data_IF_982739432453
#
_entry.id   IF_982739432453
#
_cell.length_a   1.000
_cell.length_b   1.000
_cell.length_c   1.000
_cell.angle_alpha   90.00
_cell.angle_beta   90.00
_cell.angle_gamma   90.00
#
_symmetry.space_group_name_H-M   'P 1'
#
loop_
_entity.id
_entity.type
_entity.pdbx_description
1 polymer ?
#
# COMPACT_ATOMS: atom_id res chain seq x y z
N UNK A 1 30.92 -5.57 -54.72
CA UNK A 1 30.98 -4.51 -54.00
C UNK A 1 29.73 -4.76 -52.92
N UNK A 2 29.55 -5.15 -51.42
CA UNK A 2 28.68 -5.14 -50.63
C UNK A 2 28.98 -3.90 -49.84
N UNK A 3 28.19 -2.65 -49.86
CA UNK A 3 28.15 -1.62 -49.13
C UNK A 3 26.80 -1.91 -47.67
N UNK A 4 28.05 -2.11 -46.15
CA UNK A 4 27.60 -2.39 -45.27
C UNK A 4 27.32 -0.97 -44.18
N UNK A 5 25.67 -1.01 -44.24
CA UNK A 5 24.81 0.26 -43.21
C UNK A 5 25.44 -0.71 -41.76
N UNK A 6 25.87 0.47 -40.56
CA UNK A 6 25.89 0.50 -39.12
C UNK A 6 24.71 0.21 -38.79
N UNK A 7 24.78 -0.93 -37.64
CA UNK A 7 23.47 -1.33 -37.07
C UNK A 7 23.95 -0.48 -36.22
N UNK A 8 23.00 0.24 -35.57
CA UNK A 8 22.50 0.52 -34.30
C UNK A 8 22.11 0.23 -33.19
N UNK A 9 23.14 -0.06 -31.89
CA UNK A 9 22.56 -0.80 -31.10
C UNK A 9 21.67 -0.05 -30.14
N UNK A 10 20.74 -0.49 -30.05
CA UNK A 10 19.36 -0.13 -29.01
C UNK A 10 20.23 -0.31 -28.09
N UNK A 11 20.19 -0.21 -26.47
CA UNK A 11 20.30 -0.79 -25.67
C UNK A 11 18.62 -0.87 -24.58
N UNK A 12 18.39 -2.09 -24.42
CA UNK A 12 17.09 -2.29 -23.68
C UNK A 12 16.58 -0.91 -21.86
N UNK A 13 16.23 -0.29 -22.39
CA UNK A 13 15.81 0.38 -21.07
C UNK A 13 15.33 -1.08 -19.70
N UNK A 14 16.27 -0.51 -18.73
CA UNK A 14 16.03 -1.31 -17.83
C UNK A 14 14.23 -1.33 -16.55
N UNK A 15 13.74 -1.58 -17.04
CA UNK A 15 12.26 -2.20 -17.30
C UNK A 15 12.11 -3.13 -15.33
N UNK A 16 12.59 -2.26 -14.22
CA UNK A 16 12.82 -2.44 -13.45
C UNK A 16 11.66 -2.23 -12.23
N UNK A 17 10.41 -1.65 -12.53
CA UNK A 17 9.66 -0.81 -11.44
C UNK A 17 8.62 -2.00 -11.18
N UNK A 18 8.39 -2.35 -11.69
CA UNK A 18 6.81 -3.52 -11.75
C UNK A 18 7.10 -4.41 -10.12
N UNK A 19 8.13 -4.73 -10.10
CA UNK A 19 7.95 -5.96 -8.76
C UNK A 19 8.23 -5.62 -7.66
N UNK A 20 8.74 -4.05 -7.66
CA UNK A 20 9.06 -3.59 -6.03
C UNK A 20 7.68 -2.77 -5.72
N UNK A 21 6.74 -2.21 -6.66
CA UNK A 21 5.51 -1.46 -6.24
C UNK A 21 4.30 -2.83 -5.53
N UNK A 22 4.67 -4.14 -6.39
CA UNK A 22 3.63 -5.00 -5.83
C UNK A 22 4.10 -5.59 -4.66
N UNK A 23 5.31 -5.45 -4.15
CA UNK A 23 5.72 -5.86 -2.46
C UNK A 23 5.14 -4.65 -1.33
N UNK A 24 4.73 -3.27 -1.99
CA UNK A 24 4.38 -2.43 -1.12
C UNK A 24 2.68 -1.54 -1.12
N UNK A 25 1.86 -2.26 -2.18
CA UNK A 25 0.28 -2.37 -2.08
C UNK A 25 0.13 -3.21 -0.45
N UNK A 26 -1.26 -2.45 -0.05
CA UNK A 26 -2.24 -2.61 1.23
C UNK A 26 -2.40 -4.51 0.57
N UNK A 27 -2.34 -5.28 2.06
CA UNK A 27 -2.42 -6.80 2.09
C UNK A 27 -3.92 -6.56 1.90
N UNK A 28 -4.72 -6.53 0.29
CA UNK A 28 -5.94 -7.03 0.12
C UNK A 28 -5.90 -8.02 -0.97
N UNK A 29 -7.25 -8.89 -0.91
CA UNK A 29 -7.55 -9.36 -1.54
C UNK A 29 -8.53 -10.09 -2.32
N UNK A 30 -9.40 -10.94 -2.85
CA UNK A 30 -10.26 -11.33 -2.51
C UNK A 30 -11.09 -11.40 -0.83
N UNK A 31 -12.12 -11.03 -0.74
CA UNK A 31 -12.94 -11.28 0.40
C UNK A 31 -13.20 -12.60 0.53
N UNK A 32 -12.94 -13.57 1.50
CA UNK A 32 -13.30 -14.92 1.53
C UNK A 32 -14.15 -14.97 2.97
N UNK A 33 -15.53 -15.84 3.00
CA UNK A 33 -16.03 -16.40 3.79
C UNK A 33 -14.82 -17.47 4.48
N UNK A 34 -15.50 -18.22 5.51
CA UNK A 34 -15.06 -19.00 6.64
C UNK A 34 -14.82 -20.40 5.59
N UNK A 35 -15.55 -20.79 4.85
CA UNK A 35 -15.35 -22.04 3.54
C UNK A 35 -14.40 -21.92 2.71
N UNK A 36 -14.07 -20.66 2.44
CA UNK A 36 -13.15 -20.09 1.00
C UNK A 36 -11.74 -20.11 1.80
N UNK A 37 -11.83 -19.25 3.13
CA UNK A 37 -10.62 -19.54 3.79
C UNK A 37 -10.04 -20.40 4.64
N UNK A 38 -10.61 -21.43 4.64
CA UNK A 38 -10.20 -22.94 4.95
C UNK A 38 -9.92 -23.84 3.77
N UNK A 39 -10.52 -23.54 2.34
CA UNK A 39 -10.14 -24.11 1.24
C UNK A 39 -8.89 -23.32 1.10
N UNK A 40 -8.46 -22.03 0.90
CA UNK A 40 -7.33 -21.16 1.16
C UNK A 40 -5.79 -21.76 1.49
N UNK A 41 -6.76 -22.20 2.88
CA UNK A 41 -5.28 -22.68 4.09
C UNK A 41 -4.62 -23.88 3.51
N UNK A 42 -5.65 -24.98 3.08
CA UNK A 42 -4.77 -26.11 2.50
C UNK A 42 -4.78 -26.06 1.38
N UNK A 43 -4.81 -24.92 0.36
CA UNK A 43 -4.23 -24.56 -0.89
C UNK A 43 -2.97 -24.14 -0.65
N UNK A 44 -2.69 -22.90 0.12
CA UNK A 44 -1.24 -22.58 0.61
C UNK A 44 -0.42 -23.63 1.64
N UNK A 45 -1.24 -24.77 2.04
CA UNK A 45 0.16 -25.81 3.35
C UNK A 45 0.34 -26.48 1.85
N UNK A 46 -0.04 -26.90 0.77
CA UNK A 46 0.48 -27.47 -0.28
C UNK A 46 1.78 -27.10 -0.73
N UNK A 47 1.33 -25.67 -1.09
CA UNK A 47 2.29 -25.07 -1.88
C UNK A 47 3.86 -24.93 -0.85
N UNK A 48 3.69 -24.73 0.75
CA UNK A 48 4.81 -24.32 1.62
C UNK A 48 5.69 -25.33 1.82
N UNK A 49 6.88 -25.20 0.57
CA UNK A 49 8.02 -25.72 1.10
C UNK A 49 9.49 -25.07 1.87
N UNK A 50 9.29 -25.55 3.14
CA UNK A 50 10.22 -25.28 4.54
C UNK A 50 11.40 -26.12 4.78
N UNK A 51 12.19 -24.96 5.19
CA UNK A 51 13.64 -25.25 5.77
C UNK A 51 14.01 -25.02 7.18
N UNK A 52 14.24 -26.41 7.86
CA UNK A 52 14.81 -26.34 9.29
C UNK A 52 16.34 -25.20 9.37
N UNK A 53 16.21 -24.58 10.10
CA UNK A 53 18.13 -24.46 10.17
C UNK A 53 18.25 -23.18 10.61
N UNK A 54 19.08 -22.53 11.53
CA UNK A 54 19.38 -20.97 11.70
C UNK A 54 19.94 -20.11 10.84
N UNK A 55 18.85 -19.07 10.71
CA UNK A 55 18.66 -18.19 9.98
C UNK A 55 18.95 -16.75 10.12
N UNK A 56 18.51 -15.56 9.18
CA UNK A 56 18.82 -13.73 9.84
C UNK A 56 17.48 -14.07 10.13
N UNK A 57 17.19 -13.06 11.33
CA UNK A 57 16.06 -12.48 11.83
C UNK A 57 15.55 -11.58 10.93
N UNK A 58 15.38 -11.89 9.80
CA UNK A 58 14.56 -11.07 8.32
C UNK A 58 12.87 -10.30 9.17
N UNK A 59 12.73 -11.13 10.12
CA UNK A 59 11.43 -10.23 10.43
C UNK A 59 11.19 -8.82 11.31
N UNK A 60 12.61 -8.53 12.36
CA UNK A 60 12.44 -8.06 12.72
C UNK A 60 13.19 -6.80 12.23
N UNK A 61 14.18 -6.89 11.28
CA UNK A 61 14.75 -6.06 9.99
C UNK A 61 12.93 -5.46 9.50
N UNK A 62 12.39 -6.23 9.14
CA UNK A 62 11.29 -5.86 8.47
C UNK A 62 10.22 -4.99 9.14
N UNK A 63 10.17 -4.79 10.91
CA UNK A 63 9.49 -4.63 11.70
C UNK A 63 10.44 -2.93 12.18
N UNK A 64 11.60 -2.89 12.10
CA UNK A 64 12.60 -1.68 11.90
C UNK A 64 12.33 -1.04 10.17
N UNK A 65 11.61 -1.19 9.72
CA UNK A 65 11.72 -0.50 8.15
C UNK A 65 10.21 -0.25 8.26
N UNK A 66 9.18 -1.01 8.89
CA UNK A 66 7.89 -0.74 8.92
C UNK A 66 7.46 0.56 10.29
N UNK A 67 8.15 0.56 11.22
CA UNK A 67 8.19 1.57 11.96
C UNK A 67 9.19 2.86 11.77
N UNK A 68 9.73 2.81 10.76
CA UNK A 68 10.17 4.45 10.07
C UNK A 68 9.58 4.46 8.64
N UNK A 69 8.99 3.79 7.95
CA UNK A 69 8.06 4.37 7.27
C UNK A 69 6.98 4.86 7.92
N UNK A 70 6.56 4.35 9.09
CA UNK A 70 4.87 4.43 9.99
C UNK A 70 5.05 5.96 10.07
N UNK A 71 6.57 6.02 11.39
CA UNK A 71 6.99 7.17 11.99
C UNK A 71 7.06 8.59 10.62
N UNK A 72 7.96 8.23 9.75
CA UNK A 72 7.96 8.98 8.37
C UNK A 72 6.70 9.85 8.12
N UNK A 73 5.75 8.86 7.85
CA UNK A 73 4.10 9.16 7.39
C UNK A 73 3.89 10.18 8.49
N UNK A 74 3.77 9.72 9.89
CA UNK A 74 3.01 10.30 11.30
C UNK A 74 3.86 12.12 10.69
N UNK A 75 5.29 12.18 11.28
CA UNK A 75 5.79 13.61 10.97
C UNK A 75 5.29 14.38 9.78
N UNK A 76 5.28 13.46 8.73
CA UNK A 76 5.09 14.49 7.69
C UNK A 76 3.80 14.69 7.61
N UNK A 77 2.65 14.49 7.47
CA UNK A 77 1.16 14.83 8.16
C UNK A 77 1.00 15.81 8.89
N UNK A 78 1.50 15.28 10.27
CA UNK A 78 1.34 16.44 11.10
C UNK A 78 2.56 17.79 10.99
N UNK A 79 3.27 18.05 10.09
CA UNK A 79 3.42 19.29 9.19
C UNK A 79 3.01 19.72 8.18
N UNK A 80 1.67 19.04 7.63
CA UNK A 80 0.98 19.92 6.78
C UNK A 80 0.06 21.08 7.61
N UNK A 81 -0.07 21.75 6.49
CA UNK A 81 -0.58 23.30 7.38
C UNK A 81 -2.28 22.77 7.21
N UNK A 82 -3.11 23.37 8.42
CA UNK A 82 -4.35 22.93 8.69
C UNK A 82 -5.35 23.62 7.44
N UNK A 83 -5.55 24.24 6.55
CA UNK A 83 -5.63 24.51 5.22
C UNK A 83 -6.07 23.61 4.40
N UNK A 84 -4.75 22.50 4.19
CA UNK A 84 -4.56 21.41 3.30
C UNK A 84 -5.55 20.34 3.86
N UNK A 85 -6.34 19.75 3.33
CA UNK A 85 -7.06 18.59 3.73
C UNK A 85 -6.63 16.78 3.47
N UNK A 86 -6.45 16.51 5.20
CA UNK A 86 -6.02 15.21 4.95
C UNK A 86 -6.88 14.16 4.73
N UNK A 87 -6.63 12.91 4.54
CA UNK A 87 -7.91 12.10 3.48
C UNK A 87 -8.70 11.15 5.17
N UNK A 88 -9.38 10.86 5.24
CA UNK A 88 -9.79 10.15 6.42
C UNK A 88 -9.01 8.75 7.23
N UNK A 89 -8.37 8.32 6.35
CA UNK A 89 -7.48 6.94 6.41
C UNK A 89 -6.10 7.91 6.78
N UNK A 90 -6.00 8.77 6.59
CA UNK A 90 -4.57 9.11 7.21
C UNK A 90 -4.84 9.98 8.73
N UNK A 91 -6.20 10.80 8.95
CA UNK A 91 -6.82 11.06 9.85
C UNK A 91 -6.93 10.20 11.21
N UNK A 92 -7.32 8.98 11.02
CA UNK A 92 -7.38 8.21 11.43
C UNK A 92 -6.48 7.20 12.27
N UNK A 93 -5.11 6.97 11.37
CA UNK A 93 -3.79 6.54 11.34
C UNK A 93 -2.71 7.58 12.17
N UNK A 94 -3.28 9.02 12.68
CA UNK A 94 -2.83 10.01 13.20
C UNK A 94 -3.19 9.99 14.68
N UNK A 95 -4.47 9.61 14.92
CA UNK A 95 -5.76 9.57 15.71
C UNK A 95 -4.88 8.50 16.62
N UNK A 96 -4.59 6.79 16.06
CA UNK A 96 -4.50 5.86 16.55
C UNK A 96 -2.82 5.77 16.31
N UNK A 97 -1.65 6.91 16.09
CA UNK A 97 -0.33 6.43 16.09
C UNK A 97 0.53 6.22 17.78
N UNK A 98 -0.28 6.19 18.80
CA UNK A 98 0.12 5.81 19.58
C UNK A 98 -0.06 4.40 20.34
N UNK A 99 -1.02 4.07 19.54
CA UNK A 99 -1.22 2.78 19.77
C UNK A 99 -0.70 1.63 18.69
N UNK A 100 0.24 2.44 17.20
CA UNK A 100 0.80 1.86 16.87
C UNK A 100 2.19 1.51 17.28
N UNK A 101 2.69 2.60 17.62
CA UNK A 101 4.12 2.62 18.49
C UNK A 101 4.08 1.47 19.43
N UNK A 102 2.80 1.60 20.73
CA UNK A 102 3.12 0.68 21.70
C UNK A 102 3.08 -1.28 20.55
N UNK A 103 2.41 -1.61 19.62
CA UNK A 103 2.51 -2.78 19.48
C UNK A 103 3.73 -2.80 18.61
N UNK A 104 4.05 -1.76 17.95
CA UNK A 104 5.77 -2.24 17.32
C UNK A 104 6.60 -2.61 18.58
N UNK A 105 6.52 -2.05 19.94
CA UNK A 105 7.66 -2.39 21.31
C UNK A 105 6.85 -3.91 21.76
N UNK A 106 5.31 -4.17 21.94
CA UNK A 106 5.12 -5.29 22.32
C UNK A 106 5.68 -6.22 21.08
N UNK A 107 5.68 -6.44 20.16
CA UNK A 107 6.16 -7.06 19.12
C UNK A 107 7.76 -7.12 19.32
N UNK A 108 8.09 -6.40 19.25
CA UNK A 108 10.12 -6.76 19.26
C UNK A 108 10.30 -7.51 20.63
N UNK A 109 9.56 -7.24 21.82
CA UNK A 109 9.80 -7.97 23.11
C UNK A 109 9.04 -9.42 23.22
N UNK A 110 7.74 -9.75 22.10
CA UNK A 110 7.37 -10.87 22.02
C UNK A 110 7.83 -12.09 20.45
N UNK A 111 8.76 -10.84 19.93
CA UNK A 111 9.77 -12.21 19.00
C UNK A 111 11.28 -11.79 19.30
N UNK A 112 11.45 -12.60 20.59
CA UNK A 112 13.33 -12.71 20.56
C UNK A 112 14.11 -13.11 19.33
N UNK A 113 15.50 -12.68 18.88
CA UNK A 113 16.00 -12.90 18.04
C UNK A 113 16.16 -14.70 17.32
N UNK A 114 16.51 -15.40 18.88
CA UNK A 114 16.31 -16.63 18.94
C UNK A 114 15.17 -17.30 18.73
N UNK A 115 13.72 -17.24 19.38
CA UNK A 115 12.71 -17.86 18.62
C UNK A 115 12.43 -17.43 17.29
N UNK A 116 12.95 -16.15 16.45
CA UNK A 116 12.46 -15.95 15.13
C UNK A 116 13.50 -17.13 14.79
N UNK A 117 14.36 -17.89 14.84
CA UNK A 117 15.77 -18.09 14.25
C UNK A 117 15.21 -19.55 14.20
N UNK A 118 14.34 -19.85 15.43
CA UNK A 118 13.90 -20.93 15.07
C UNK A 118 12.70 -21.96 14.31
N UNK A 119 11.78 -20.72 14.14
CA UNK A 119 10.67 -21.29 13.25
C UNK A 119 11.21 -21.60 11.65
N UNK A 120 10.48 -22.22 11.45
CA UNK A 120 10.31 -23.00 10.21
C UNK A 120 10.41 -22.19 8.91
N UNK A 121 11.14 -21.79 8.09
CA UNK A 121 10.74 -20.97 7.09
C UNK A 121 10.67 -21.51 5.80
N UNK A 122 9.40 -20.70 4.91
CA UNK A 122 9.42 -20.67 3.58
C UNK A 122 10.89 -21.02 2.52
N UNK A 123 10.98 -21.69 1.51
CA UNK A 123 12.23 -20.98 0.84
C UNK A 123 11.71 -20.92 -0.68
N UNK A 124 10.84 -20.78 -1.16
CA UNK A 124 9.85 -20.47 -1.99
C UNK A 124 8.95 -19.66 -1.74
N UNK A 125 8.62 -18.43 -2.71
CA UNK A 125 7.32 -17.88 -2.73
C UNK A 125 7.65 -16.44 -2.48
N UNK A 126 6.51 -15.16 -2.15
CA UNK A 126 6.50 -13.97 -2.06
C UNK A 126 7.25 -14.10 -0.97
N UNK A 127 7.04 -14.98 0.13
CA UNK A 127 8.05 -14.86 1.52
C UNK A 127 8.93 -15.65 2.02
N UNK A 128 9.32 -16.10 1.06
CA UNK A 128 10.93 -16.78 0.52
C UNK A 128 11.95 -16.39 1.59
N UNK A 129 12.21 -16.71 2.55
CA UNK A 129 12.94 -16.62 3.65
C UNK A 129 12.82 -15.98 5.35
N UNK A 130 11.38 -16.09 4.94
CA UNK A 130 10.46 -15.31 6.77
C UNK A 130 9.99 -17.53 6.90
N UNK A 131 9.71 -16.96 8.38
CA UNK A 131 8.20 -17.84 8.90
C UNK A 131 7.59 -18.28 7.74
N UNK A 132 6.90 -19.26 8.02
CA UNK A 132 5.94 -19.79 7.04
C UNK A 132 4.54 -19.35 8.02
N UNK A 133 4.16 -19.41 9.40
CA UNK A 133 3.25 -18.54 10.43
C UNK A 133 3.33 -17.49 9.84
N UNK A 134 4.25 -16.27 9.52
CA UNK A 134 4.53 -15.17 8.83
C UNK A 134 3.29 -15.06 7.92
N UNK A 135 3.79 -15.84 6.89
CA UNK A 135 3.07 -15.85 5.78
C UNK A 135 1.31 -16.20 5.52
N UNK A 136 1.66 -17.37 6.36
CA UNK A 136 -0.16 -17.49 7.29
C UNK A 136 -1.26 -16.96 7.36
N UNK A 137 -0.44 -15.95 8.28
CA UNK A 137 -1.36 -14.38 8.53
C UNK A 137 -1.71 -13.61 7.60
N UNK A 138 -0.50 -13.51 7.23
CA UNK A 138 -0.79 -12.69 5.73
C UNK A 138 -1.50 -12.80 4.47
N UNK A 139 -1.61 -14.19 4.14
CA UNK A 139 -2.43 -14.41 3.51
C UNK A 139 -3.67 -14.74 4.14
N UNK A 140 -4.32 -14.67 5.45
CA UNK A 140 -5.47 -14.41 6.29
C UNK A 140 -5.75 -12.98 6.28
N UNK A 141 -4.70 -12.17 6.64
CA UNK A 141 -5.23 -10.64 6.68
C UNK A 141 -5.43 -10.15 5.05
N UNK A 142 -4.97 -10.60 3.95
CA UNK A 142 -5.41 -10.18 2.93
C UNK A 142 -6.33 -10.55 2.45
N UNK A 143 -7.20 -11.93 2.87
CA UNK A 143 -8.63 -12.52 2.36
C UNK A 143 -9.74 -12.19 3.62
N UNK A 144 -9.31 -10.83 4.67
CA UNK A 144 -10.45 -10.49 5.39
C UNK A 144 -9.84 -8.69 5.82
N UNK A 145 -9.50 -8.37 4.89
CA UNK A 145 -9.44 -7.09 5.01
C UNK A 145 -9.02 -6.33 6.35
N UNK A 146 -7.76 -7.47 6.84
CA UNK A 146 -7.09 -7.48 8.15
C UNK A 146 -8.39 -7.38 9.36
N UNK A 147 -9.73 -7.58 9.02
CA UNK A 147 -10.51 -7.79 10.29
C UNK A 147 -10.44 -9.20 10.91
N UNK A 148 -9.84 -9.13 12.06
CA UNK A 148 -9.36 -10.71 12.40
C UNK A 148 -10.46 -10.97 13.77
N UNK A 149 -10.88 -11.87 13.41
CA UNK A 149 -11.94 -12.42 14.53
C UNK A 149 -11.20 -14.25 15.04
N UNK A 150 -11.70 -14.43 15.79
CA UNK A 150 -10.93 -15.79 16.60
C UNK A 150 -11.66 -16.79 15.55
N UNK A 151 -12.67 -16.83 15.05
CA UNK A 151 -13.53 -17.91 14.74
C UNK A 151 -12.45 -17.94 13.46
N UNK A 152 -12.57 -17.40 12.75
CA UNK A 152 -11.95 -17.27 10.83
C UNK A 152 -10.64 -17.53 11.39
N UNK A 153 -9.75 -17.01 12.28
CA UNK A 153 -8.35 -17.49 12.70
C UNK A 153 -8.31 -19.20 12.42
N UNK A 154 -9.10 -19.50 13.74
CA UNK A 154 -8.93 -20.91 14.29
C UNK A 154 -9.17 -21.93 13.48
N UNK A 155 -10.40 -21.35 12.54
CA UNK A 155 -10.42 -22.27 11.05
C UNK A 155 -9.50 -22.28 10.05
N UNK A 156 -8.96 -20.91 9.77
CA UNK A 156 -7.85 -21.22 8.85
C UNK A 156 -6.88 -22.11 9.22
N UNK A 157 -6.05 -21.83 10.76
CA UNK A 157 -4.78 -22.71 11.54
C UNK A 157 -5.23 -24.26 11.05
N UNK A 158 -6.75 -24.53 11.65
CA UNK A 158 -7.12 -25.65 11.53
C UNK A 158 -6.59 -26.65 10.45
N UNK A 159 -7.37 -25.79 9.64
CA UNK A 159 -7.55 -25.61 7.82
C UNK A 159 -6.26 -26.33 7.36
N UNK A 160 -5.03 -25.61 7.93
CA UNK A 160 -4.35 -25.17 7.06
C UNK A 160 -3.31 -26.47 7.87
N UNK A 161 -3.57 -26.98 9.00
CA UNK A 161 -2.95 -28.54 9.87
C UNK A 161 -3.35 -29.46 9.39
N UNK A 162 -4.32 -29.71 8.60
CA UNK A 162 -5.03 -30.69 8.15
C UNK A 162 -4.08 -31.33 7.00
N UNK A 163 -3.37 -30.74 6.43
CA UNK A 163 -2.32 -30.49 5.50
C UNK A 163 -0.80 -31.08 5.85
N UNK A 164 -0.57 -29.54 6.38
CA UNK A 164 1.28 -29.69 6.90
C UNK A 164 0.66 -29.08 8.54
N UNK A 165 1.14 -30.07 9.15
CA UNK A 165 1.20 -29.78 10.82
C UNK A 165 2.28 -28.82 11.34
N UNK A 166 1.65 -27.89 12.00
CA UNK A 166 2.07 -26.84 12.88
C UNK A 166 2.98 -27.67 13.96
N UNK A 167 4.54 -26.53 13.87
CA UNK A 167 5.15 -27.16 15.45
C UNK A 167 4.41 -26.56 16.37
N UNK A 168 4.64 -26.46 17.68
CA UNK A 168 4.26 -26.02 19.13
C UNK A 168 4.36 -24.71 19.00
N UNK A 169 5.68 -24.43 18.74
CA UNK A 169 6.16 -22.88 18.66
C UNK A 169 5.82 -22.09 17.51
N UNK A 170 5.25 -22.99 16.37
CA UNK A 170 4.56 -21.94 15.37
C UNK A 170 3.45 -21.74 15.51
N UNK A 171 2.38 -22.15 16.30
CA UNK A 171 1.27 -21.95 16.58
C UNK A 171 1.23 -20.70 17.75
N UNK A 172 2.34 -21.14 18.61
CA UNK A 172 2.88 -19.92 19.80
C UNK A 172 2.98 -18.79 19.10
N UNK A 173 3.57 -18.65 17.96
CA UNK A 173 4.01 -17.58 17.18
C UNK A 173 2.46 -17.09 16.65
N UNK A 174 2.00 -17.22 16.67
CA UNK A 174 0.53 -16.96 15.65
C UNK A 174 0.22 -15.51 16.17
N UNK A 175 -0.33 -15.18 17.36
CA UNK A 175 -0.60 -14.20 17.85
C UNK A 175 0.45 -12.88 17.34
N UNK A 176 2.00 -12.97 17.89
CA UNK A 176 3.16 -12.11 16.77
C UNK A 176 2.94 -11.47 15.64
N UNK A 177 2.75 -13.23 14.94
CA UNK A 177 2.58 -12.81 13.65
C UNK A 177 1.67 -12.04 12.94
N UNK A 178 0.12 -12.12 13.71
CA UNK A 178 -0.46 -11.67 13.49
C UNK A 178 -0.30 -9.80 13.37
N UNK A 179 0.35 -9.59 14.78
CA UNK A 179 0.66 -8.43 15.21
C UNK A 179 1.63 -7.48 14.08
N UNK A 180 3.02 -8.30 13.66
CA UNK A 180 3.53 -7.93 12.48
C UNK A 180 3.15 -7.62 11.33
N UNK A 181 1.94 -8.85 10.76
CA UNK A 181 1.36 -8.91 9.98
C UNK A 181 0.23 -7.35 9.72
N UNK A 182 -0.16 -7.10 10.87
CA UNK A 182 -1.49 -5.74 10.84
C UNK A 182 0.06 -4.36 10.82
N UNK A 183 0.98 -4.37 11.36
CA UNK A 183 1.73 -3.23 10.87
C UNK A 183 2.14 -3.64 9.88
N UNK A 184 2.62 -4.30 9.04
CA UNK A 184 2.78 -4.46 7.96
C UNK A 184 2.36 -4.04 6.77
N UNK A 185 0.50 -4.32 7.18
CA UNK A 185 -0.57 -3.57 6.31
C UNK A 185 -0.75 -2.28 6.29
N UNK A 186 -0.03 -1.78 7.62
CA UNK A 186 -0.34 -0.13 8.13
C UNK A 186 0.74 0.74 7.47
N UNK A 187 1.86 0.00 7.21
CA UNK A 187 2.93 0.50 6.83
C UNK A 187 3.07 0.74 5.19
N UNK A 188 2.49 -0.45 4.24
CA UNK A 188 1.60 -0.84 2.97
C UNK A 188 0.98 0.48 2.63
N UNK A 189 -0.19 0.85 3.90
CA UNK A 189 -1.23 1.90 3.53
C UNK A 189 -0.01 3.04 3.57
N UNK A 190 0.15 3.34 4.44
CA UNK A 190 1.01 4.96 4.57
C UNK A 190 1.60 5.29 3.19
N UNK A 191 2.51 4.09 2.97
CA UNK A 191 3.28 4.37 1.77
C UNK A 191 2.06 4.36 0.28
N UNK A 192 1.36 4.17 0.14
CA UNK A 192 0.44 4.40 -0.87
C UNK A 192 -0.84 6.21 -0.65
N UNK A 193 -0.90 6.39 0.75
CA UNK A 193 -1.21 7.23 1.27
C UNK A 193 -0.17 8.54 0.88
N UNK A 194 1.50 8.34 1.12
CA UNK A 194 2.05 9.21 0.83
C UNK A 194 2.37 9.40 -0.86
N UNK A 195 2.17 8.70 -1.53
CA UNK A 195 2.41 8.72 -3.10
C UNK A 195 1.04 9.49 -3.31
N UNK A 196 -0.41 9.64 -3.00
CA UNK A 196 -1.31 9.89 -3.38
C UNK A 196 -1.10 11.60 -2.43
N UNK A 197 -1.17 11.43 -1.86
CA UNK A 197 -0.45 12.95 -1.09
C UNK A 197 0.63 13.66 -2.32
N UNK A 198 1.67 13.26 -3.25
CA UNK A 198 2.42 13.68 -3.66
C UNK A 198 1.67 14.03 -4.84
N UNK A 199 1.11 13.26 -5.42
CA UNK A 199 0.04 13.20 -7.10
C UNK A 199 -0.73 14.27 -6.81
N UNK A 200 -1.59 14.47 -5.68
CA UNK A 200 -2.39 15.96 -5.11
C UNK A 200 -1.80 17.16 -4.75
N UNK A 201 -0.94 17.09 -4.30
CA UNK A 201 0.32 18.11 -4.28
C UNK A 201 0.75 18.55 -5.83
N UNK A 202 1.26 18.02 -6.36
CA UNK A 202 1.64 18.14 -7.91
C UNK A 202 0.13 19.20 -8.76
N UNK A 203 -0.83 18.40 -8.60
CA UNK A 203 -2.06 18.87 -9.23
C UNK A 203 -1.97 20.33 -8.94
N UNK A 204 -2.34 20.51 -7.25
CA UNK A 204 -2.43 21.68 -6.82
C UNK A 204 -1.53 22.55 -6.99
N UNK A 205 -0.03 22.07 -7.54
CA UNK A 205 1.02 23.16 -7.83
C UNK A 205 0.92 23.44 -9.45
N UNK A 206 0.24 22.52 -10.13
CA UNK A 206 -0.22 22.77 -11.66
C UNK A 206 -1.46 23.69 -11.38
N UNK A 207 -2.68 23.87 -11.01
CA UNK A 207 -3.48 24.47 -10.42
C UNK A 207 -3.69 26.12 -10.13
N UNK A 208 -2.77 26.20 -9.14
CA UNK A 208 -1.92 27.88 -9.08
C UNK A 208 -1.24 28.10 -9.88
N UNK A 209 -0.40 27.63 -10.43
CA UNK A 209 0.22 27.82 -11.92
C UNK A 209 -1.25 28.73 -12.98
N UNK A 210 -2.14 27.95 -12.91
CA UNK A 210 -2.96 28.14 -13.98
C UNK A 210 -3.83 29.32 -13.92
N UNK A 211 -4.50 29.42 -12.26
CA UNK A 211 -5.15 30.55 -11.44
C UNK A 211 -4.26 31.50 -11.65
N UNK A 212 -2.76 31.34 -10.89
CA UNK A 212 -2.64 32.72 -11.34
C UNK A 212 -1.73 33.23 -12.69
N UNK A 213 -1.74 32.70 -13.22
CA UNK A 213 -2.09 33.08 -14.88
C UNK A 213 -3.42 33.50 -15.50
N UNK A 214 -4.00 33.06 -15.00
CA UNK A 214 -5.72 33.13 -15.06
C UNK A 214 -5.90 34.99 -14.76
N UNK A 215 -5.63 35.10 -13.49
CA UNK A 215 -5.35 36.36 -13.10
C UNK A 215 -4.62 37.57 -13.57
N UNK A 216 -3.39 37.35 -14.05
CA UNK A 216 -2.48 38.22 -14.25
C UNK A 216 -2.64 38.44 -15.64
N UNK A 217 -2.57 37.32 -16.57
CA UNK A 217 -2.06 37.31 -17.85
C UNK A 217 -2.46 36.43 -18.89
N UNK A 218 -4.36 36.64 -18.98
CA UNK A 218 -5.27 35.05 -19.32
C UNK A 218 -4.95 34.64 -20.72
N UNK A 219 -3.97 35.91 -21.62
CA UNK A 219 -3.76 35.37 -22.69
C UNK A 219 -2.76 34.26 -23.22
N UNK A 220 -2.23 34.28 -21.95
CA UNK A 220 -0.78 33.59 -21.77
C UNK A 220 -0.68 32.08 -21.03
N UNK A 221 -2.56 32.01 -20.78
CA UNK A 221 -2.50 30.23 -20.26
C UNK A 221 -1.95 29.21 -21.12
N UNK A 222 -2.17 29.30 -22.25
CA UNK A 222 -1.49 28.52 -23.45
C UNK A 222 -0.30 27.88 -22.87
N UNK A 223 0.79 28.77 -22.57
CA UNK A 223 1.78 28.59 -22.09
C UNK A 223 1.83 27.50 -20.43
N UNK A 224 0.99 27.92 -20.05
CA UNK A 224 1.50 26.98 -18.68
C UNK A 224 0.36 25.69 -19.03
N UNK A 225 -0.25 25.47 -20.04
CA UNK A 225 -0.88 24.13 -20.47
C UNK A 225 0.12 22.99 -21.34
N UNK A 226 1.04 24.28 -22.11
CA UNK A 226 2.26 23.41 -22.93
C UNK A 226 2.92 23.24 -21.70
N UNK A 227 3.75 23.53 -20.89
CA UNK A 227 4.63 23.67 -19.52
C UNK A 227 4.27 22.15 -19.44
N UNK A 228 2.62 22.20 -18.48
CA UNK A 228 2.16 21.19 -17.89
C UNK A 228 2.07 19.51 -18.92
N UNK A 229 2.43 19.79 -20.34
CA UNK A 229 2.37 18.87 -21.57
C UNK A 229 3.71 18.76 -21.52
N UNK A 230 4.72 19.48 -21.80
CA UNK A 230 6.30 18.90 -21.67
C UNK A 230 6.46 18.24 -20.11
N UNK A 231 5.90 18.00 -19.44
CA UNK A 231 6.30 17.67 -17.57
C UNK A 231 5.66 16.64 -17.79
N UNK A 232 4.84 16.20 -18.88
CA UNK A 232 4.12 14.86 -18.70
C UNK A 232 4.01 14.39 -17.02
N UNK A 233 3.23 14.68 -16.55
CA UNK A 233 2.72 13.97 -15.04
C UNK A 233 1.93 13.21 -14.64
N UNK A 234 2.34 12.35 -14.30
CA UNK A 234 1.08 11.18 -14.12
C UNK A 234 -0.08 11.28 -13.33
N UNK A 235 -0.96 10.79 -14.06
CA UNK A 235 -2.65 10.77 -14.32
C UNK A 235 -2.54 10.29 -13.86
N UNK A 236 -2.78 9.92 -12.21
CA UNK A 236 -3.36 9.03 -10.88
C UNK A 236 -4.61 9.48 -10.60
N UNK A 237 -5.41 8.63 -9.79
CA UNK A 237 -7.22 8.83 -9.53
C UNK A 237 -6.31 10.06 -9.14
N UNK A 238 -5.62 10.12 -7.98
CA UNK A 238 -5.59 11.61 -7.13
C UNK A 238 -5.00 12.52 -7.61
N UNK A 239 -4.28 12.73 -8.55
CA UNK A 239 -4.10 13.93 -9.35
C UNK A 239 -4.92 14.61 -10.16
N UNK A 240 -5.91 13.48 -10.73
CA UNK A 240 -6.74 14.50 -11.52
C UNK A 240 -8.03 14.29 -10.73
N UNK A 241 -8.18 13.87 -9.92
CA UNK A 241 -9.77 14.43 -8.67
C UNK A 241 -9.22 15.50 -8.28
N UNK A 242 -7.66 15.62 -7.41
CA UNK A 242 -7.54 17.32 -6.89
C UNK A 242 -8.26 18.38 -8.06
N UNK A 243 -7.26 17.92 -9.25
CA UNK A 243 -6.62 19.14 -10.43
C UNK A 243 -7.83 19.35 -11.02
N UNK A 244 -9.39 18.46 -10.66
CA UNK A 244 -10.50 18.74 -11.16
C UNK A 244 -11.47 19.28 -10.00
N UNK A 245 -11.45 18.77 -8.71
CA UNK A 245 -12.24 19.28 -7.94
C UNK A 245 -11.51 21.10 -7.69
N UNK A 246 -10.44 21.24 -7.59
CA UNK A 246 -9.73 22.72 -7.84
C UNK A 246 -10.03 23.48 -8.75
N UNK A 247 -9.99 22.69 -10.30
CA UNK A 247 -10.53 23.57 -11.65
C UNK A 247 -11.80 23.77 -11.16
N UNK A 248 -12.61 23.18 -10.80
CA UNK A 248 -14.40 23.25 -11.04
C UNK A 248 -14.63 24.67 -10.64
N UNK A 249 -14.08 25.48 -9.32
CA UNK A 249 -14.29 26.67 -9.09
C UNK A 249 -13.90 27.72 -10.62
N UNK A 250 -15.09 27.93 -11.31
CA UNK A 250 -15.25 29.00 -12.07
C UNK A 250 -14.17 29.63 -12.56
N UNK A 251 -13.62 29.36 -13.31
CA UNK A 251 -12.76 30.59 -14.88
C UNK A 251 -13.10 29.74 -15.81
N UNK A 252 -14.02 30.52 -16.67
CA UNK A 252 -13.43 30.06 -18.43
C UNK A 252 -12.51 30.04 -19.11
N UNK A 253 -11.54 30.53 -18.69
CA UNK A 253 -10.39 30.63 -19.24
C UNK A 253 -9.56 29.28 -18.86
N UNK A 254 -10.33 28.43 -18.29
CA UNK A 254 -9.39 27.26 -17.95
C UNK A 254 -9.52 26.12 -18.52
N UNK A 255 -10.83 26.59 -19.36
CA UNK A 255 -11.16 25.19 -20.59
C UNK A 255 -10.15 24.59 -20.87
N UNK A 256 -8.58 24.80 -21.47
CA UNK A 256 -7.73 24.39 -22.35
C UNK A 256 -6.70 23.62 -21.39
N UNK A 257 -6.82 24.04 -20.16
CA UNK A 257 -6.45 22.84 -19.35
C UNK A 257 -7.18 21.67 -19.02
N UNK A 258 -8.55 22.33 -18.83
CA UNK A 258 -9.56 20.59 -18.64
C UNK A 258 -9.30 19.92 -19.65
N UNK A 259 -9.72 20.79 -21.23
CA UNK A 259 -10.02 19.58 -22.31
C UNK A 259 -8.09 19.25 -22.61
N UNK A 260 -7.44 19.63 -22.19
CA UNK A 260 -5.56 18.95 -22.18
C UNK A 260 -6.02 17.61 -21.36
N UNK A 261 -6.25 17.69 -20.10
CA UNK A 261 -6.71 16.97 -19.11
C UNK A 261 -7.70 15.71 -19.86
N UNK A 262 -8.67 16.15 -20.36
CA UNK A 262 -9.49 14.91 -21.12
C UNK A 262 -9.13 14.49 -21.79
N UNK A 263 -8.38 14.56 -22.46
CA UNK A 263 -7.18 13.92 -24.11
C UNK A 263 -6.52 13.32 -23.61
N UNK A 264 -5.65 13.50 -23.00
CA UNK A 264 -4.72 13.19 -22.14
C UNK A 264 -5.33 11.68 -21.17
N UNK A 265 -6.05 11.90 -20.48
CA UNK A 265 -6.82 10.56 -20.26
C UNK A 265 -7.32 9.15 -20.76
N UNK A 266 -8.04 10.16 -21.83
CA UNK A 266 -8.90 9.35 -23.14
C UNK A 266 -7.17 8.75 -23.70
N UNK A 267 -6.25 9.14 -24.27
CA UNK A 267 -5.47 8.35 -24.66
C UNK A 267 -4.74 7.01 -23.64
N UNK A 268 -4.83 7.22 -22.74
CA UNK A 268 -4.47 6.16 -21.84
C UNK A 268 -5.91 5.14 -21.32
N UNK A 269 -6.88 5.82 -22.53
CA UNK A 269 -8.09 4.51 -22.09
C UNK A 269 -8.54 4.59 -21.01
N UNK A 270 -8.77 5.91 -20.32
CA UNK A 270 -9.82 5.88 -19.15
C UNK A 270 -10.27 7.43 -19.23
N UNK A 271 -11.46 7.64 -18.35
CA UNK A 271 -12.24 9.10 -18.33
C UNK A 271 -12.16 9.58 -17.08
N UNK A 272 -12.35 11.18 -17.36
CA UNK A 272 -11.79 11.31 -15.59
C UNK A 272 -13.17 11.26 -14.56
N UNK A 273 -14.07 11.15 -15.17
CA UNK A 273 -15.21 10.40 -14.54
C UNK A 273 -14.67 8.94 -13.68
N UNK A 274 -13.90 8.17 -14.41
CA UNK A 274 -13.71 6.70 -14.05
C UNK A 274 -12.33 7.36 -13.11
N UNK A 275 -11.30 8.18 -12.94
CA UNK A 275 -10.38 8.52 -12.24
C UNK A 275 -10.59 9.24 -10.82
N UNK A 276 -12.09 9.82 -11.26
CA UNK A 276 -12.61 10.95 -10.10
C UNK A 276 -13.35 9.32 -9.43
N UNK A 277 -14.23 8.37 -10.12
CA UNK A 277 -14.85 7.51 -9.07
C UNK A 277 -13.80 6.54 -8.41
N UNK A 278 -12.90 5.92 -9.06
CA UNK A 278 -11.50 5.25 -8.52
C UNK A 278 -10.92 5.98 -7.22
N UNK A 279 -10.59 6.64 -7.48
CA UNK A 279 -10.09 7.74 -6.06
C UNK A 279 -11.31 7.44 -5.29
N UNK A 280 -12.24 7.55 -5.29
CA UNK A 280 -12.96 7.83 -4.21
C UNK A 280 -13.46 6.59 -3.75
N UNK A 281 -13.52 5.42 -4.30
CA UNK A 281 -13.20 3.85 -3.95
C UNK A 281 -11.81 3.62 -3.20
N UNK A 282 -10.55 4.09 -3.62
CA UNK A 282 -9.35 4.06 -2.79
C UNK A 282 -9.40 4.52 -1.94
N UNK A 283 -9.54 5.67 -1.53
CA UNK A 283 -9.97 6.48 -0.09
C UNK A 283 -10.74 6.02 0.88
N UNK A 284 -11.78 5.50 0.41
CA UNK A 284 -13.18 4.41 1.23
C UNK A 284 -12.29 2.99 1.45
N UNK A 285 -11.87 2.21 0.64
CA UNK A 285 -11.18 1.07 0.90
C UNK A 285 -9.75 1.01 1.81
N UNK A 286 -8.88 2.30 1.71
CA UNK A 286 -7.96 3.08 2.54
C UNK A 286 -8.32 2.92 4.18
N UNK A 287 -9.98 3.53 4.43
CA UNK A 287 -10.00 3.66 5.49
C UNK A 287 -10.76 2.82 6.31
N UNK A 288 -11.54 2.38 5.15
CA UNK A 288 -12.17 0.74 6.24
C UNK A 288 -10.74 -0.40 6.44
N UNK A 289 -10.04 -0.29 5.60
CA UNK A 289 -8.82 -1.26 6.04
C UNK A 289 -7.78 -0.89 7.02
N UNK A 290 -7.20 0.31 7.12
CA UNK A 290 -6.97 1.21 8.27
C UNK A 290 -7.76 0.60 9.78
N UNK A 291 -8.92 1.26 9.40
CA UNK A 291 -9.68 1.16 10.81
C UNK A 291 -9.73 -0.39 11.17
N UNK A 292 -10.39 -1.54 10.07
CA UNK A 292 -10.04 -2.99 10.28
C UNK A 292 -9.02 -3.32 11.23
N UNK A 293 -7.31 -2.73 10.73
CA UNK A 293 -6.50 -2.94 11.03
C UNK A 293 -6.17 -2.78 12.63
N UNK A 294 -6.32 -1.43 13.13
CA UNK A 294 -6.87 -0.67 14.17
C UNK A 294 -7.29 -1.65 15.01
N UNK A 295 -8.39 -2.23 15.08
CA UNK A 295 -9.53 -2.89 15.49
C UNK A 295 -8.98 -4.25 15.82
N UNK A 296 -8.57 -4.53 14.73
CA UNK A 296 -7.65 -5.87 15.29
C UNK A 296 -6.44 -6.09 16.06
N UNK A 297 -5.61 -5.13 16.09
CA UNK A 297 -4.77 -4.94 16.93
C UNK A 297 -4.68 -4.22 18.31
N UNK A 298 -6.17 -3.52 18.24
CA UNK A 298 -6.96 -3.64 19.79
C UNK A 298 -7.20 -4.70 20.93
N UNK A 299 -7.77 -5.24 19.52
CA UNK A 299 -8.24 -6.79 19.62
C UNK A 299 -7.09 -7.58 20.82
N UNK A 300 -5.69 -7.53 19.89
CA UNK A 300 -4.70 -8.89 20.02
C UNK A 300 -4.12 -8.21 21.77
N UNK A 301 -4.46 -6.82 21.93
CA UNK A 301 -3.76 -5.92 23.29
C UNK A 301 -4.77 -6.66 24.49
N UNK A 302 -6.08 -6.72 23.84
CA UNK A 302 -6.83 -7.31 24.95
C UNK A 302 -6.92 -8.56 25.50
N UNK A 303 -6.54 -9.70 24.49
CA UNK A 303 -6.29 -10.77 24.73
C UNK A 303 -4.89 -11.62 25.18
N UNK A 304 -3.93 -10.58 25.38
CA UNK A 304 -2.53 -10.73 25.75
C UNK A 304 -2.15 -10.36 27.53
#
# INVERSE_FOLDING_TARGET
MLTKFPRSKTSPTNSRPRRSRAKELPLRAELFGVEQLKRHARFIAVQHKIVSGRASAQLLNRLDQNEKELRAFNRATLAVDQSRRVTPAAEWLLDNFYLIEEQIQLARRHLPREYSRELSRLTSGPSAGFPRVYDIVLELISHVDAQIDAESLSAFVAAYQTVAPLKLGELWAVPIMLRLGLIENLARITTGLTQNRRDRNLANQWVERLQAMAEKNPSRIVIVVADMARAEPLLSSSFVAEFCQRLSRLNPVLHLARGWLEQRTLEQGLSVEQLIHQESQSQASDQVSVSHSISSLRLLSAID
#
